data_IF_670570567211
#
_entry.id   IF_670570567211
#
_cell.length_a   1.000
_cell.length_b   1.000
_cell.length_c   1.000
_cell.angle_alpha   90.00
_cell.angle_beta   90.00
_cell.angle_gamma   90.00
#
_symmetry.space_group_name_H-M   'P 1'
#
loop_
_entity.id
_entity.type
_entity.pdbx_description
1 polymer ?
#
# COMPACT_ATOMS: atom_id res chain seq x y z
N UNK A 1 -4.33 23.17 50.94
CA UNK A 1 -4.19 22.24 49.39
C UNK A 1 -3.28 22.94 48.51
N UNK A 2 -2.03 22.53 48.47
CA UNK A 2 -0.96 22.80 47.36
C UNK A 2 -0.90 22.28 46.19
N UNK A 3 0.11 22.94 45.12
CA UNK A 3 0.55 22.45 44.42
C UNK A 3 1.21 23.90 43.38
N UNK A 4 2.54 24.62 44.46
CA UNK A 4 3.63 25.33 43.41
C UNK A 4 4.60 25.10 44.26
N UNK A 5 5.51 24.14 43.26
CA UNK A 5 6.77 23.96 43.34
C UNK A 5 7.48 24.94 42.14
N UNK A 6 8.10 26.20 42.72
CA UNK A 6 9.69 26.21 43.33
C UNK A 6 10.59 25.33 41.99
N UNK A 7 11.25 26.63 42.11
CA UNK A 7 12.91 26.55 41.58
C UNK A 7 13.02 25.79 40.63
N UNK A 8 14.39 25.76 39.52
CA UNK A 8 15.84 26.26 39.84
C UNK A 8 17.02 25.24 39.66
N UNK A 9 17.32 25.40 37.95
CA UNK A 9 18.22 24.40 38.07
C UNK A 9 19.82 25.17 37.50
N UNK A 10 20.33 25.20 38.55
CA UNK A 10 21.88 25.63 38.23
C UNK A 10 23.65 23.95 38.47
N UNK A 11 24.13 24.43 37.75
CA UNK A 11 25.67 23.70 38.37
C UNK A 11 25.41 22.19 37.89
N UNK A 12 26.60 21.28 37.45
CA UNK A 12 28.07 21.66 36.47
C UNK A 12 28.66 20.83 37.74
N UNK A 13 29.73 20.12 37.23
CA UNK A 13 31.21 19.39 37.92
C UNK A 13 30.18 17.92 38.00
N UNK A 14 31.06 16.75 38.34
CA UNK A 14 32.51 16.50 37.17
C UNK A 14 33.10 15.19 37.53
N UNK A 15 33.86 15.02 36.29
CA UNK A 15 34.93 14.00 36.29
C UNK A 15 35.20 12.67 37.16
N UNK A 16 35.09 11.57 36.33
CA UNK A 16 36.13 10.22 35.98
C UNK A 16 36.27 9.65 37.43
N UNK A 17 36.07 7.75 37.09
CA UNK A 17 36.25 7.04 37.93
C UNK A 17 36.32 5.66 36.78
N UNK A 18 37.38 5.34 36.36
CA UNK A 18 38.11 4.10 36.58
C UNK A 18 37.40 2.45 36.32
N UNK A 19 37.94 2.30 35.73
CA UNK A 19 37.63 0.48 35.85
C UNK A 19 38.04 -0.93 34.36
N UNK A 20 39.52 -0.86 33.91
CA UNK A 20 40.05 -1.47 33.60
C UNK A 20 39.80 -2.92 33.78
N UNK A 21 39.63 -3.65 32.97
CA UNK A 21 39.84 -5.23 33.24
C UNK A 21 40.31 -6.02 31.82
N UNK A 22 41.12 -6.86 32.25
CA UNK A 22 41.72 -6.77 31.07
C UNK A 22 42.07 -8.20 30.18
N UNK A 23 42.26 -9.00 29.38
CA UNK A 23 42.95 -10.15 28.93
C UNK A 23 41.97 -11.33 27.93
N UNK A 24 42.98 -12.00 26.88
CA UNK A 24 43.83 -11.51 25.86
C UNK A 24 43.29 -11.61 24.39
N UNK A 25 44.23 -12.29 24.19
CA UNK A 25 44.54 -11.76 22.48
C UNK A 25 44.73 -13.36 22.07
N UNK A 26 44.36 -13.82 20.53
CA UNK A 26 44.80 -14.94 19.94
C UNK A 26 43.86 -16.03 19.77
N UNK A 27 42.74 -16.11 18.23
CA UNK A 27 43.49 -17.84 17.91
C UNK A 27 42.42 -17.32 16.25
N UNK A 28 42.91 -17.36 15.60
CA UNK A 28 42.23 -17.34 13.88
C UNK A 28 41.23 -18.84 13.75
N UNK A 29 39.90 -18.33 13.44
CA UNK A 29 38.96 -19.35 12.95
C UNK A 29 38.60 -19.05 11.50
N UNK A 30 39.56 -19.68 10.47
CA UNK A 30 39.52 -19.62 9.19
C UNK A 30 37.80 -19.61 8.93
N UNK A 31 37.63 -18.93 7.82
CA UNK A 31 37.00 -19.39 6.80
C UNK A 31 36.61 -20.84 5.96
N UNK A 32 36.09 -21.38 6.25
CA UNK A 32 35.40 -22.78 5.77
C UNK A 32 34.49 -21.96 5.26
N UNK A 33 34.18 -22.19 3.60
CA UNK A 33 33.47 -21.44 2.65
C UNK A 33 33.10 -23.77 2.52
N UNK A 34 32.36 -23.81 3.20
CA UNK A 34 31.95 -25.32 2.86
C UNK A 34 30.44 -25.43 1.82
N UNK A 35 30.82 -25.48 0.85
CA UNK A 35 29.16 -25.69 -0.32
C UNK A 35 28.18 -26.18 0.54
N UNK A 36 27.24 -25.78 0.58
CA UNK A 36 25.88 -25.70 0.49
C UNK A 36 25.50 -25.50 -0.60
N UNK A 37 25.44 -26.21 -1.92
CA UNK A 37 24.56 -26.52 -2.85
C UNK A 37 23.20 -26.54 -2.52
N UNK A 38 22.48 -25.67 -2.49
CA UNK A 38 21.26 -25.61 -1.80
C UNK A 38 20.27 -25.57 -3.60
N UNK A 39 20.77 -26.57 -4.10
CA UNK A 39 20.04 -26.14 -5.54
C UNK A 39 18.26 -26.80 -5.33
N UNK A 40 17.77 -25.41 -4.54
CA UNK A 40 16.52 -25.37 -4.50
C UNK A 40 15.92 -24.80 -5.64
N UNK A 41 15.94 -25.67 -6.69
CA UNK A 41 15.54 -25.45 -7.86
C UNK A 41 14.32 -25.50 -7.74
N UNK A 42 13.03 -24.62 -7.94
CA UNK A 42 11.57 -24.49 -8.60
C UNK A 42 11.11 -25.31 -9.85
N UNK A 43 10.82 -26.10 -10.03
CA UNK A 43 10.93 -26.47 -11.45
C UNK A 43 9.44 -26.05 -11.98
N UNK A 44 9.76 -24.82 -12.31
CA UNK A 44 8.19 -24.55 -12.60
C UNK A 44 7.13 -25.23 -13.27
N UNK A 45 6.70 -26.12 -13.74
CA UNK A 45 6.33 -26.88 -14.12
C UNK A 45 4.62 -26.91 -13.10
N UNK A 46 4.00 -25.53 -13.16
CA UNK A 46 2.47 -25.27 -12.91
C UNK A 46 1.65 -26.02 -13.59
N UNK A 47 1.15 -26.90 -12.94
CA UNK A 47 -0.15 -27.37 -14.26
C UNK A 47 -0.87 -26.89 -14.85
N UNK A 48 -1.01 -26.67 -16.09
CA UNK A 48 -2.02 -25.77 -16.88
C UNK A 48 -3.25 -25.13 -16.07
N UNK A 49 -3.11 -24.19 -15.04
CA UNK A 49 -4.44 -23.34 -14.69
C UNK A 49 -5.37 -24.03 -15.47
N UNK A 50 -6.28 -24.64 -15.27
CA UNK A 50 -7.27 -25.16 -16.10
C UNK A 50 -8.59 -24.28 -16.29
N UNK A 51 -8.85 -22.79 -15.04
CA UNK A 51 -9.81 -21.80 -15.09
C UNK A 51 -10.83 -22.57 -14.91
N UNK A 52 -10.80 -23.76 -14.10
CA UNK A 52 -11.89 -23.87 -13.15
C UNK A 52 -12.03 -23.33 -11.78
N UNK A 53 -11.18 -22.99 -11.47
CA UNK A 53 -11.30 -22.48 -9.69
C UNK A 53 -11.35 -21.16 -9.93
N UNK A 54 -11.79 -20.07 -11.01
CA UNK A 54 -12.49 -19.11 -10.94
C UNK A 54 -13.98 -18.69 -10.65
N UNK A 55 -13.71 -19.24 -9.09
CA UNK A 55 -15.29 -18.76 -8.77
C UNK A 55 -15.51 -17.71 -8.48
N UNK A 56 -16.26 -17.06 -9.54
CA UNK A 56 -17.00 -15.45 -9.57
C UNK A 56 -18.05 -15.36 -8.22
N UNK A 57 -17.25 -15.14 -7.15
CA UNK A 57 -18.40 -14.48 -6.33
C UNK A 57 -19.37 -13.36 -6.82
N UNK A 58 -20.18 -13.70 -7.00
CA UNK A 58 -21.39 -12.14 -7.25
C UNK A 58 -21.22 -11.08 -6.22
N UNK A 59 -20.71 -10.24 -6.32
CA UNK A 59 -20.74 -9.03 -5.47
C UNK A 59 -22.12 -8.54 -5.72
N UNK A 60 -22.51 -7.89 -4.81
CA UNK A 60 -23.56 -6.95 -4.43
C UNK A 60 -23.23 -6.22 -5.67
N UNK A 61 -24.39 -5.67 -6.14
CA UNK A 61 -24.38 -4.12 -7.07
C UNK A 61 -23.93 -3.18 -6.59
N UNK A 62 -23.34 -2.60 -7.20
CA UNK A 62 -22.76 -0.92 -6.79
C UNK A 62 -24.72 -0.22 -6.59
N UNK A 63 -24.60 0.35 -5.53
CA UNK A 63 -25.88 1.67 -5.23
C UNK A 63 -25.47 2.71 -5.42
N UNK A 64 -26.01 3.44 -5.67
CA UNK A 64 -25.83 5.05 -5.99
C UNK A 64 -26.17 5.97 -4.50
N UNK A 65 -25.74 6.35 -3.70
CA UNK A 65 -25.76 7.15 -2.24
C UNK A 65 -26.15 8.98 -2.87
N UNK A 66 -27.30 9.25 -3.24
CA UNK A 66 -27.73 10.67 -3.37
C UNK A 66 -27.86 11.46 -2.25
N UNK A 67 -28.55 10.97 -0.85
CA UNK A 67 -28.81 11.87 -0.18
C UNK A 67 -27.16 12.40 1.05
N UNK A 68 -25.90 12.21 0.10
CA UNK A 68 -25.03 12.21 1.49
C UNK A 68 -24.63 13.82 0.52
N UNK A 69 -24.47 14.93 1.90
CA UNK A 69 -23.66 15.80 1.66
C UNK A 69 -22.22 16.38 0.61
N UNK A 70 -21.75 17.01 -0.35
CA UNK A 70 -20.87 16.72 -1.10
C UNK A 70 -19.51 16.77 -0.41
N UNK A 71 -19.68 17.25 0.81
CA UNK A 71 -17.64 17.16 1.47
C UNK A 71 -17.87 15.93 2.16
N UNK A 72 -18.69 15.26 2.05
CA UNK A 72 -18.89 14.21 2.88
C UNK A 72 -18.39 13.13 1.47
N UNK A 73 -19.04 12.91 0.19
CA UNK A 73 -18.89 12.24 -0.73
C UNK A 73 -17.61 12.65 -1.31
N UNK A 74 -17.17 13.99 -1.38
CA UNK A 74 -15.66 13.68 -1.80
C UNK A 74 -14.58 13.16 -0.53
N UNK A 75 -14.90 13.41 0.61
CA UNK A 75 -13.90 12.70 1.49
C UNK A 75 -13.89 11.29 1.35
N UNK A 76 -15.22 10.59 0.41
CA UNK A 76 -15.28 9.30 0.54
C UNK A 76 -14.90 9.01 -0.87
N UNK A 77 -14.68 9.67 -1.87
CA UNK A 77 -14.44 8.97 -3.06
C UNK A 77 -13.06 9.53 -2.93
N UNK A 78 -12.09 10.48 -2.24
CA UNK A 78 -11.01 10.37 -1.99
C UNK A 78 -10.32 9.00 -1.28
N UNK A 79 -10.90 8.46 -0.39
CA UNK A 79 -10.48 7.45 0.49
C UNK A 79 -10.60 6.29 -0.37
N UNK A 80 -11.57 6.08 -1.01
CA UNK A 80 -12.01 4.76 -2.14
C UNK A 80 -10.96 5.20 -3.66
N UNK A 81 -10.65 6.17 -3.66
CA UNK A 81 -9.08 6.25 -4.66
C UNK A 81 -7.92 5.80 -3.79
N UNK A 82 -7.94 5.83 -3.21
CA UNK A 82 -6.49 5.22 -2.75
C UNK A 82 -6.48 3.76 -1.85
N UNK A 83 -7.66 3.39 -1.65
CA UNK A 83 -7.99 1.75 -1.22
C UNK A 83 -8.26 0.80 -2.62
N UNK A 84 -7.02 0.81 -3.42
CA UNK A 84 -7.15 -0.30 -4.37
C UNK A 84 -6.08 -1.27 -4.41
N UNK A 85 -6.63 -2.37 -5.40
CA UNK A 85 -5.93 -3.79 -4.78
C UNK A 85 -4.74 -3.54 -5.48
N UNK A 86 -4.38 -2.63 -7.06
CA UNK A 86 -3.19 -2.55 -7.36
C UNK A 86 -2.75 -1.08 -7.28
N UNK A 87 -1.02 -0.83 -7.09
CA UNK A 87 -0.79 0.60 -6.59
C UNK A 87 -0.34 1.28 -7.82
N UNK A 88 -0.38 1.33 -8.85
CA UNK A 88 -0.60 1.43 -10.31
C UNK A 88 -2.14 2.35 -10.46
N UNK A 89 -3.29 2.14 -10.39
CA UNK A 89 -4.56 2.55 -9.95
C UNK A 89 -4.52 3.37 -8.64
N UNK A 90 -3.64 2.94 -7.32
CA UNK A 90 -4.12 3.94 -6.08
C UNK A 90 -3.11 5.29 -6.62
N UNK A 91 -2.00 5.00 -7.57
CA UNK A 91 -1.43 6.78 -7.30
C UNK A 91 -2.04 7.62 -8.63
N UNK A 92 -2.28 6.71 -9.86
CA UNK A 92 -3.45 7.56 -10.46
C UNK A 92 -4.55 8.24 -9.92
N UNK A 93 -4.91 7.43 -9.68
CA UNK A 93 -6.63 7.75 -8.88
C UNK A 93 -6.38 8.17 -7.84
N UNK A 94 -5.40 8.50 -7.30
CA UNK A 94 -5.28 9.38 -6.25
C UNK A 94 -4.61 11.19 -6.11
N UNK A 95 -4.00 11.22 -6.77
CA UNK A 95 -3.51 11.97 -7.83
C UNK A 95 -4.60 13.25 -8.45
N UNK A 96 -5.45 12.35 -9.65
CA UNK A 96 -6.32 13.12 -9.85
C UNK A 96 -7.42 13.45 -8.56
N UNK A 97 -7.99 12.89 -7.96
CA UNK A 97 -8.59 12.92 -6.72
C UNK A 97 -8.18 13.84 -5.92
N UNK A 98 -7.69 13.92 -5.67
CA UNK A 98 -6.74 15.59 -4.73
C UNK A 98 -6.45 16.52 -5.45
N UNK A 99 -6.63 16.74 -6.92
CA UNK A 99 -6.67 18.03 -7.79
C UNK A 99 -8.47 18.47 -8.23
N UNK A 100 -8.71 17.49 -8.15
CA UNK A 100 -10.19 17.48 -8.86
C UNK A 100 -11.67 17.22 -8.14
N UNK A 101 -11.50 17.29 -7.05
CA UNK A 101 -13.00 16.23 -6.59
C UNK A 101 -13.39 17.70 -5.89
N UNK A 102 -12.30 19.05 -5.12
CA UNK A 102 -12.14 19.84 -5.08
C UNK A 102 -13.14 20.82 -6.16
N UNK A 103 -12.79 20.33 -7.23
CA UNK A 103 -13.54 21.62 -8.13
C UNK A 103 -14.45 21.25 -8.96
N UNK A 104 -15.07 19.65 -8.85
CA UNK A 104 -15.74 19.00 -9.30
C UNK A 104 -17.29 19.68 -9.35
N UNK A 105 -18.67 19.79 -9.63
CA UNK A 105 -19.89 19.65 -9.36
C UNK A 105 -20.44 18.23 -9.08
N UNK A 106 -21.36 18.55 -8.38
CA UNK A 106 -22.16 16.96 -7.78
C UNK A 106 -22.07 16.18 -8.97
N UNK A 107 -22.92 16.23 -10.17
CA UNK A 107 -22.74 15.60 -11.82
C UNK A 107 -21.74 14.86 -11.99
N UNK A 108 -20.34 15.67 -11.74
CA UNK A 108 -19.30 15.21 -12.31
C UNK A 108 -18.50 14.17 -10.94
N UNK A 109 -19.10 14.19 -9.83
CA UNK A 109 -18.33 13.70 -8.16
C UNK A 109 -19.23 12.03 -9.08
N UNK A 110 -20.61 12.45 -9.45
CA UNK A 110 -21.62 10.76 -8.96
C UNK A 110 -21.02 10.42 -10.50
N UNK A 111 -20.76 10.93 -11.51
CA UNK A 111 -19.84 9.84 -12.57
C UNK A 111 -18.44 9.42 -12.15
N UNK A 112 -17.81 10.28 -11.53
CA UNK A 112 -16.83 9.24 -11.06
C UNK A 112 -16.93 8.61 -10.18
N UNK A 113 -17.58 8.54 -9.08
CA UNK A 113 -17.82 7.86 -8.04
C UNK A 113 -18.58 6.27 -9.30
N UNK A 114 -19.18 6.60 -9.91
CA UNK A 114 -19.18 5.92 -10.94
C UNK A 114 -18.09 4.77 -11.53
N UNK A 115 -17.49 5.56 -12.17
CA UNK A 115 -16.08 5.20 -13.06
C UNK A 115 -15.18 4.36 -12.02
N UNK A 116 -15.68 4.43 -10.74
CA UNK A 116 -14.40 3.94 -10.00
C UNK A 116 -14.58 2.99 -9.43
N UNK A 117 -16.11 3.11 -8.84
CA UNK A 117 -16.81 1.95 -8.05
C UNK A 117 -17.43 0.72 -8.91
N UNK A 118 -18.32 1.31 -9.76
CA UNK A 118 -19.18 0.07 -10.61
C UNK A 118 -18.18 -1.15 -11.05
N UNK A 119 -16.85 -0.93 -11.80
CA UNK A 119 -16.31 -2.16 -12.30
C UNK A 119 -15.61 -3.03 -10.74
N UNK A 120 -15.83 -4.65 -11.10
CA UNK A 120 -15.40 -5.24 -10.51
C UNK A 120 -14.02 -5.58 -10.23
N UNK A 121 -13.23 -4.62 -10.87
CA UNK A 121 -11.90 -5.34 -11.24
C UNK A 121 -11.09 -4.03 -11.85
N UNK A 122 -9.87 -3.57 -10.71
CA UNK A 122 -9.12 -2.66 -10.58
C UNK A 122 -7.96 -2.73 -12.04
N UNK A 123 -8.11 -3.84 -12.77
CA UNK A 123 -7.37 -3.61 -14.10
C UNK A 123 -8.15 -3.60 -15.10
N UNK A 124 -9.68 -3.33 -15.12
CA UNK A 124 -10.34 -2.65 -16.46
C UNK A 124 -9.82 -1.28 -15.97
N UNK A 125 -9.95 -0.28 -15.11
CA UNK A 125 -9.46 0.85 -15.02
C UNK A 125 -8.66 1.21 -15.45
N UNK A 126 -7.56 0.61 -14.73
CA UNK A 126 -6.03 0.63 -15.71
C UNK A 126 -5.87 0.94 -17.29
N UNK A 127 -6.89 -0.15 -17.67
CA UNK A 127 -6.62 -0.10 -19.22
C UNK A 127 -7.25 1.04 -19.75
N UNK A 128 -8.42 1.66 -19.04
CA UNK A 128 -9.14 2.30 -19.80
C UNK A 128 -8.43 3.87 -19.74
N UNK A 129 -7.88 3.89 -18.53
CA UNK A 129 -7.23 4.86 -18.14
C UNK A 129 -5.59 5.13 -18.86
N UNK A 130 -4.91 3.89 -19.50
CA UNK A 130 -4.20 3.99 -19.97
C UNK A 130 -4.36 3.58 -21.99
N UNK A 131 -5.29 3.59 -22.18
CA UNK A 131 -5.63 3.09 -23.57
C UNK A 131 -5.15 1.69 -24.32
N UNK A 132 -4.82 0.74 -23.26
CA UNK A 132 -4.29 -0.35 -23.89
C UNK A 132 -5.57 -1.29 -23.43
N UNK A 133 -5.48 -2.03 -24.89
CA UNK A 133 -6.91 -2.87 -25.26
C UNK A 133 -6.72 -3.95 -24.20
N UNK A 134 -7.25 -4.16 -23.83
CA UNK A 134 -6.90 -5.72 -23.17
C UNK A 134 -6.99 -6.95 -24.50
N UNK A 135 -5.65 -7.42 -24.66
CA UNK A 135 -5.30 -7.93 -25.70
C UNK A 135 -6.17 -9.57 -25.76
N UNK A 136 -7.20 -9.62 -26.14
CA UNK A 136 -8.11 -11.20 -26.25
C UNK A 136 -7.02 -11.88 -26.69
N UNK A 137 -6.79 -12.85 -26.09
CA UNK A 137 -6.15 -14.11 -26.56
C UNK A 137 -6.90 -14.63 -28.09
N UNK A 138 -6.05 -13.92 -29.09
CA UNK A 138 -6.61 -14.78 -30.07
C UNK A 138 -6.15 -16.33 -30.16
N UNK A 139 -7.23 -17.49 -30.06
CA UNK A 139 -7.23 -18.52 -29.69
C UNK A 139 -6.73 -19.15 -30.84
N UNK A 140 -5.26 -19.80 -31.60
CA UNK A 140 -5.00 -19.77 -32.47
C UNK A 140 -6.15 -21.32 -33.32
#
# INVERSE_FOLDING_TARGET
GPRGWLEGRQGGKDMAALGLCSLPSRALCRRVLGLVSLQRGYRGDSPTDSGKDVLEIPLPPWQERPDEPLQTKRARLLYESRKRGMLENCILLSLFAKENLNRMSEQQLNRYDRLINEPSNDWDIYYWATGTTKRSRRRP
#
